data_IF_583948266579
#
_entry.id   IF_583948266579
#
_cell.length_a   1.000
_cell.length_b   1.000
_cell.length_c   1.000
_cell.angle_alpha   90.00
_cell.angle_beta   90.00
_cell.angle_gamma   90.00
#
_symmetry.space_group_name_H-M   'P 1'
#
loop_
_entity.id
_entity.type
_entity.pdbx_description
1 polymer ?
#
# COMPACT_ATOMS: atom_id res chain seq x y z
N UNK A 1 44.45 -58.89 44.00
CA UNK A 1 45.12 -57.90 42.66
C UNK A 1 44.27 -57.32 42.64
N UNK A 2 44.78 -55.97 41.82
CA UNK A 2 44.25 -55.24 41.85
C UNK A 2 43.85 -54.94 40.25
N UNK A 3 42.78 -54.07 40.22
CA UNK A 3 42.17 -53.66 38.50
C UNK A 3 41.83 -52.28 39.16
N UNK A 4 42.59 -51.05 38.97
CA UNK A 4 42.22 -49.55 38.73
C UNK A 4 42.01 -48.98 37.47
N UNK A 5 41.42 -47.74 37.46
CA UNK A 5 41.66 -46.80 36.30
C UNK A 5 40.36 -46.77 35.15
N UNK A 6 40.00 -45.74 35.15
CA UNK A 6 39.90 -44.67 35.34
C UNK A 6 38.28 -43.79 34.55
N UNK A 7 38.00 -43.21 35.34
CA UNK A 7 37.05 -41.90 34.79
C UNK A 7 38.10 -40.79 33.88
N UNK A 8 37.41 -40.88 32.74
CA UNK A 8 38.22 -39.71 32.05
C UNK A 8 36.77 -38.40 32.27
N UNK A 9 37.34 -37.48 32.97
CA UNK A 9 36.33 -36.57 33.12
C UNK A 9 36.64 -35.54 31.63
N UNK A 10 35.90 -35.59 30.47
CA UNK A 10 35.79 -34.93 29.47
C UNK A 10 34.67 -33.18 29.78
N UNK A 11 34.65 -32.85 31.13
CA UNK A 11 34.32 -31.47 31.04
C UNK A 11 34.52 -30.31 30.35
N UNK A 12 33.92 -30.30 28.78
CA UNK A 12 34.06 -29.48 27.79
C UNK A 12 33.17 -28.17 28.12
N UNK A 13 34.42 -27.33 28.12
CA UNK A 13 33.68 -25.80 28.56
C UNK A 13 33.38 -25.11 27.47
N UNK A 14 32.28 -25.30 26.74
CA UNK A 14 31.55 -24.41 25.94
C UNK A 14 30.44 -23.82 26.51
N UNK A 15 31.58 -22.57 27.62
CA UNK A 15 30.84 -21.59 27.57
C UNK A 15 30.28 -19.98 26.49
N UNK A 16 29.67 -20.88 25.37
CA UNK A 16 29.82 -19.79 24.36
C UNK A 16 28.03 -20.23 23.65
N UNK A 17 27.41 -20.33 24.74
CA UNK A 17 25.25 -20.42 24.15
C UNK A 17 24.65 -19.49 24.65
N UNK A 18 25.47 -18.36 25.62
CA UNK A 18 24.72 -16.90 26.19
C UNK A 18 25.10 -15.76 25.55
N UNK A 19 25.43 -15.96 24.00
CA UNK A 19 25.52 -14.63 23.42
C UNK A 19 23.97 -14.19 23.37
N UNK A 20 22.97 -13.95 24.25
CA UNK A 20 22.37 -13.01 24.62
C UNK A 20 21.57 -12.67 23.68
N UNK A 21 19.85 -12.73 24.25
CA UNK A 21 18.75 -11.92 23.90
C UNK A 21 18.89 -10.81 24.49
N UNK A 22 19.77 -9.65 24.28
CA UNK A 22 19.81 -8.44 24.64
C UNK A 22 19.20 -7.52 23.80
N UNK A 23 18.53 -7.07 24.32
CA UNK A 23 17.79 -5.63 23.23
C UNK A 23 18.39 -4.98 23.13
N UNK A 24 18.51 -4.50 21.93
CA UNK A 24 19.47 -3.51 21.25
C UNK A 24 19.46 -2.04 21.83
N UNK A 25 20.68 -1.86 22.34
CA UNK A 25 20.34 -0.18 22.78
C UNK A 25 20.17 0.96 22.20
N UNK A 26 19.44 2.53 22.67
CA UNK A 26 19.05 3.36 21.92
C UNK A 26 19.89 3.75 20.49
N UNK A 27 21.40 3.60 21.14
CA UNK A 27 21.97 4.50 20.05
C UNK A 27 22.66 2.89 18.87
N UNK A 28 22.47 2.17 19.29
CA UNK A 28 22.65 0.60 18.28
C UNK A 28 21.31 0.71 17.21
N UNK A 29 20.19 1.30 17.98
CA UNK A 29 19.12 1.09 17.13
C UNK A 29 19.38 2.52 15.98
N UNK A 30 19.27 3.87 16.53
CA UNK A 30 19.38 5.04 16.39
C UNK A 30 20.92 4.70 14.54
N UNK A 31 21.84 4.04 14.73
CA UNK A 31 22.77 4.23 14.11
C UNK A 31 22.42 2.96 12.30
N UNK A 32 21.45 2.20 13.08
CA UNK A 32 20.74 0.79 12.50
C UNK A 32 19.96 1.74 11.53
N UNK A 33 18.60 3.12 12.28
CA UNK A 33 18.33 3.64 11.62
C UNK A 33 18.54 4.38 10.18
N UNK A 34 19.45 5.59 10.94
CA UNK A 34 20.27 6.17 9.95
C UNK A 34 21.14 5.30 8.72
N UNK A 35 21.47 4.01 8.64
CA UNK A 35 21.76 3.06 7.55
C UNK A 35 20.23 2.43 6.72
N UNK A 36 19.37 2.10 7.87
CA UNK A 36 18.45 1.66 6.94
C UNK A 36 17.63 3.16 6.30
N UNK A 37 18.03 4.78 6.42
CA UNK A 37 17.41 5.41 5.95
C UNK A 37 18.08 5.65 4.72
N UNK A 38 19.04 5.47 4.70
CA UNK A 38 20.29 5.36 3.37
C UNK A 38 20.03 4.46 2.51
N UNK A 39 20.03 3.11 2.46
CA UNK A 39 19.49 1.72 2.38
C UNK A 39 18.95 0.48 3.06
N UNK A 40 17.60 0.49 2.47
CA UNK A 40 16.78 -0.18 2.77
C UNK A 40 16.71 -2.50 2.67
N UNK A 41 17.87 -1.78 2.00
CA UNK A 41 18.47 -3.45 1.84
C UNK A 41 19.23 -4.03 2.74
N UNK A 42 19.94 -5.08 3.23
CA UNK A 42 20.53 -5.25 3.91
C UNK A 42 21.98 -6.30 3.31
N UNK A 43 22.28 -5.80 2.75
CA UNK A 43 24.40 -6.36 2.05
C UNK A 43 24.25 -7.37 2.74
N UNK A 44 25.02 -8.94 2.10
CA UNK A 44 25.73 -9.82 3.48
C UNK A 44 26.90 -9.29 3.89
N UNK A 45 27.99 -7.88 2.67
CA UNK A 45 28.77 -7.33 3.61
C UNK A 45 28.52 -6.77 4.49
N UNK A 46 27.87 -5.86 4.14
CA UNK A 46 27.06 -4.37 5.20
C UNK A 46 26.80 -5.18 6.50
N UNK A 47 26.00 -6.27 7.03
CA UNK A 47 25.96 -7.08 7.70
C UNK A 47 26.79 -7.15 8.91
N UNK A 48 28.33 -7.51 8.21
CA UNK A 48 29.23 -8.35 9.03
C UNK A 48 29.60 -6.79 9.30
N UNK A 49 29.53 -6.14 8.59
CA UNK A 49 30.52 -4.51 8.91
C UNK A 49 29.26 -4.17 10.13
N UNK A 50 28.52 -3.85 10.07
CA UNK A 50 27.83 -3.27 11.28
C UNK A 50 27.50 -4.38 12.18
N UNK A 51 27.43 -5.37 12.41
CA UNK A 51 28.17 -6.24 13.45
C UNK A 51 29.41 -6.05 14.21
N UNK A 52 30.11 -6.15 13.29
CA UNK A 52 31.68 -5.49 13.76
C UNK A 52 31.43 -4.15 15.06
N UNK A 53 30.76 -3.16 14.31
CA UNK A 53 31.09 -1.64 14.47
C UNK A 53 29.47 -1.53 15.49
N UNK A 54 28.87 -2.58 15.54
CA UNK A 54 28.03 -2.40 16.88
C UNK A 54 28.40 -3.41 18.17
N UNK A 55 29.29 -4.17 18.14
CA UNK A 55 29.45 -5.32 18.46
C UNK A 55 27.75 -6.27 18.90
N UNK A 56 27.17 -6.31 18.00
CA UNK A 56 26.04 -7.19 17.40
C UNK A 56 25.92 -8.19 16.62
N UNK A 57 25.61 -9.53 17.59
CA UNK A 57 25.48 -10.37 16.76
C UNK A 57 24.56 -10.24 15.10
N UNK A 58 25.55 -10.84 13.44
CA UNK A 58 25.03 -10.62 13.07
C UNK A 58 23.27 -10.79 12.30
N UNK A 59 22.92 -12.14 13.22
CA UNK A 59 21.13 -12.19 13.30
C UNK A 59 20.57 -11.32 13.73
N UNK A 60 20.63 -10.80 14.80
CA UNK A 60 20.18 -9.64 15.43
C UNK A 60 19.84 -8.26 14.69
N UNK A 61 20.95 -8.30 13.83
CA UNK A 61 20.84 -7.21 12.93
C UNK A 61 19.51 -7.46 11.59
N UNK A 62 20.29 -8.49 11.03
CA UNK A 62 19.26 -9.65 10.19
C UNK A 62 17.53 -9.39 10.28
N UNK A 63 17.11 -9.93 11.82
CA UNK A 63 16.14 -9.56 12.96
C UNK A 63 15.48 -8.24 12.76
N UNK A 64 16.66 -6.99 13.01
CA UNK A 64 16.09 -6.18 12.84
C UNK A 64 15.76 -5.28 11.81
N UNK A 65 16.25 -5.57 10.42
CA UNK A 65 16.18 -5.08 9.32
C UNK A 65 14.73 -5.47 8.86
N UNK A 66 14.61 -6.47 9.55
CA UNK A 66 13.13 -7.77 8.73
C UNK A 66 12.06 -6.42 9.31
N UNK A 67 12.24 -6.62 10.88
CA UNK A 67 11.50 -5.86 11.92
C UNK A 67 11.23 -4.66 10.94
N UNK A 68 12.35 -3.74 11.03
CA UNK A 68 11.80 -2.80 10.13
C UNK A 68 11.34 -2.42 9.13
N UNK A 69 11.46 -3.19 8.40
CA UNK A 69 10.87 -3.57 6.71
C UNK A 69 9.26 -3.66 6.88
N UNK A 70 9.20 -4.64 7.84
CA UNK A 70 7.57 -4.81 7.95
C UNK A 70 7.17 -3.64 9.03
N UNK A 71 7.77 -2.72 9.49
CA UNK A 71 6.70 -2.01 10.14
C UNK A 71 6.81 -0.23 9.10
N UNK A 72 7.64 -0.47 8.42
CA UNK A 72 7.83 0.47 7.18
C UNK A 72 6.77 0.22 5.82
N UNK A 73 7.18 -1.03 5.93
CA UNK A 73 5.13 -1.14 5.30
C UNK A 73 4.03 -1.05 5.85
N UNK A 74 3.83 -1.42 6.69
CA UNK A 74 2.35 -0.83 7.57
C UNK A 74 2.20 0.26 7.29
N UNK A 75 3.15 1.19 7.91
CA UNK A 75 2.78 2.82 7.86
C UNK A 75 2.49 3.17 6.44
N UNK A 76 3.47 2.62 5.24
CA UNK A 76 3.60 3.49 4.10
C UNK A 76 1.93 2.74 3.19
N UNK A 77 1.45 1.71 3.74
CA UNK A 77 0.16 1.39 3.73
C UNK A 77 -0.82 1.91 4.51
N UNK A 78 -0.89 2.44 5.80
CA UNK A 78 -1.57 2.86 6.61
C UNK A 78 -1.59 4.73 5.94
N UNK A 79 -0.65 5.03 5.83
CA UNK A 79 -0.59 6.81 4.98
C UNK A 79 -1.01 6.62 3.26
N UNK A 80 -1.06 5.49 2.82
CA UNK A 80 -1.86 5.21 1.53
C UNK A 80 -3.27 5.33 1.53
N UNK A 81 -3.53 4.37 2.25
CA UNK A 81 -5.08 4.54 2.49
C UNK A 81 -5.54 5.68 3.48
N UNK A 82 -5.06 6.14 4.27
CA UNK A 82 -5.12 7.76 4.33
C UNK A 82 -5.52 8.64 3.54
N UNK A 83 -4.42 8.73 2.49
CA UNK A 83 -4.38 9.84 1.37
C UNK A 83 -5.92 9.56 0.71
N UNK A 84 -6.06 7.89 0.10
CA UNK A 84 -7.63 7.22 -0.55
C UNK A 84 -8.51 7.45 0.15
N UNK A 85 -8.59 7.84 1.71
CA UNK A 85 -9.86 7.99 2.20
C UNK A 85 -9.78 10.12 2.52
N UNK A 86 -9.17 10.84 2.21
CA UNK A 86 -9.27 11.63 2.08
C UNK A 86 -10.15 12.35 0.79
N UNK A 87 -8.96 12.12 -0.48
CA UNK A 87 -9.54 12.00 -1.70
C UNK A 87 -11.30 11.14 -2.07
N UNK A 88 -11.54 10.20 -1.28
CA UNK A 88 -13.11 9.70 -1.09
C UNK A 88 -14.00 10.89 -0.62
N UNK A 89 -13.48 11.67 0.65
CA UNK A 89 -13.91 12.28 1.12
C UNK A 89 -14.61 13.56 -0.08
N UNK A 90 -13.46 13.88 -0.54
CA UNK A 90 -13.54 15.11 -1.31
C UNK A 90 -14.68 14.92 -2.63
N UNK A 91 -14.39 13.37 -3.19
CA UNK A 91 -15.28 13.20 -4.07
C UNK A 91 -16.73 12.97 -3.85
N UNK A 92 -17.11 12.46 -2.00
CA UNK A 92 -18.31 12.56 -2.24
C UNK A 92 -19.04 14.03 -1.65
N UNK A 93 -18.04 14.68 -1.10
CA UNK A 93 -18.85 16.39 -1.10
C UNK A 93 -18.82 17.52 -2.78
N UNK A 94 -18.34 16.49 -3.32
CA UNK A 94 -18.46 17.58 -4.55
C UNK A 94 -19.65 16.56 -5.35
N UNK A 95 -20.19 15.68 -5.16
CA UNK A 95 -21.35 14.78 -5.65
C UNK A 95 -22.92 15.27 -5.16
N UNK A 96 -22.24 15.68 -3.60
CA UNK A 96 -23.25 16.56 -3.04
C UNK A 96 -23.17 17.62 -3.30
N UNK A 97 -22.89 18.31 -3.81
CA UNK A 97 -22.53 20.02 -4.00
C UNK A 97 -23.48 19.81 -5.54
N UNK A 98 -22.93 18.92 -6.43
CA UNK A 98 -23.27 18.97 -8.14
C UNK A 98 -24.83 18.72 -7.71
N UNK A 99 -25.52 17.38 -7.06
CA UNK A 99 -26.56 16.83 -6.87
C UNK A 99 -27.49 18.05 -6.40
N UNK A 100 -27.15 18.76 -5.19
CA UNK A 100 -27.71 20.26 -5.14
C UNK A 100 -27.28 21.13 -6.04
N UNK A 101 -26.71 21.35 -6.78
CA UNK A 101 -26.97 22.09 -8.13
C UNK A 101 -28.22 21.42 -9.14
N UNK A 102 -27.64 20.35 -9.27
CA UNK A 102 -29.05 19.18 -10.52
C UNK A 102 -30.39 19.56 -10.08
N UNK A 103 -30.72 19.36 -8.11
CA UNK A 103 -31.56 19.57 -8.07
C UNK A 103 -32.25 20.93 -8.06
N UNK A 104 -31.58 22.07 -8.20
CA UNK A 104 -31.77 23.70 -7.89
C UNK A 104 -32.18 24.35 -10.24
N UNK A 105 -31.09 23.87 -10.48
CA UNK A 105 -31.70 23.64 -11.74
C UNK A 105 -32.87 23.10 -12.17
N UNK A 106 -33.20 21.87 -11.83
CA UNK A 106 -34.24 21.01 -12.31
C UNK A 106 -35.68 21.50 -11.96
N UNK A 107 -35.70 22.45 -10.76
CA UNK A 107 -36.67 23.18 -10.28
C UNK A 107 -36.94 24.67 -11.09
N UNK A 108 -35.47 25.20 -11.33
CA UNK A 108 -35.17 26.46 -12.27
C UNK A 108 -36.08 25.95 -13.91
N UNK A 109 -35.80 25.19 -14.13
CA UNK A 109 -36.19 24.93 -15.32
C UNK A 109 -37.83 24.64 -15.51
N UNK A 110 -38.03 23.86 -14.37
CA UNK A 110 -39.79 23.80 -14.08
C UNK A 110 -40.64 24.62 -13.86
N UNK A 111 -39.89 25.72 -13.09
CA UNK A 111 -40.49 27.28 -12.90
C UNK A 111 -40.35 27.84 -14.42
N UNK A 112 -39.75 28.36 -15.50
CA UNK A 112 -39.82 28.93 -16.36
C UNK A 112 -40.34 27.75 -17.64
N UNK A 113 -40.55 26.72 -17.12
CA UNK A 113 -41.85 26.16 -18.16
C UNK A 113 -43.28 26.61 -17.80
N UNK A 114 -43.26 26.47 -16.69
CA UNK A 114 -44.51 27.37 -15.66
C UNK A 114 -44.57 28.62 -16.20
N UNK A 115 -43.67 29.33 -16.09
CA UNK A 115 -44.01 30.61 -16.77
C UNK A 115 -44.22 30.56 -18.27
N UNK A 116 -43.72 30.09 -19.10
CA UNK A 116 -43.93 30.17 -20.60
C UNK A 116 -45.03 29.08 -20.55
N UNK A 117 -45.80 28.81 -20.05
CA UNK A 117 -47.20 28.13 -19.84
C UNK A 117 -48.42 29.62 -19.86
N UNK A 118 -48.06 30.32 -19.31
CA UNK A 118 -49.01 31.18 -18.54
C UNK A 118 -48.98 32.56 -19.64
N UNK A 119 -47.80 32.90 -20.64
CA UNK A 119 -47.46 33.76 -21.53
C UNK A 119 -47.84 33.46 -22.79
N UNK A 120 -48.32 32.04 -22.93
CA UNK A 120 -48.99 31.04 -24.30
C UNK A 120 -49.97 31.57 -24.55
N UNK A 121 -50.55 32.03 -23.35
CA UNK A 121 -52.36 32.07 -23.59
C UNK A 121 -53.26 33.44 -24.38
N UNK A 122 -52.00 34.29 -25.07
CA UNK A 122 -52.45 35.16 -25.97
C UNK A 122 -51.43 35.16 -27.33
N UNK A 123 -52.57 34.42 -27.91
CA UNK A 123 -52.26 34.74 -29.79
C UNK A 123 -51.35 33.93 -30.58
N UNK A 124 -51.03 32.63 -31.08
CA UNK A 124 -51.59 32.57 -32.64
C UNK A 124 -52.21 31.57 -32.86
N UNK A 125 -53.22 31.12 -33.44
CA UNK A 125 -54.02 30.11 -33.81
C UNK A 125 -53.16 29.66 -35.67
N UNK A 126 -52.98 28.44 -35.63
CA UNK A 126 -52.99 27.92 -36.70
C UNK A 126 -52.02 28.03 -37.73
N UNK A 127 -50.77 26.98 -38.12
CA UNK A 127 -50.83 26.36 -39.25
C UNK A 127 -50.67 25.09 -39.27
N UNK A 128 -51.43 24.05 -39.13
CA UNK A 128 -50.65 22.52 -38.82
C UNK A 128 -50.04 22.16 -40.52
N UNK A 129 -49.05 23.00 -40.75
CA UNK A 129 -48.35 21.96 -42.03
C UNK A 129 -48.10 20.20 -41.62
N UNK A 130 -48.33 19.08 -41.64
CA UNK A 130 -48.03 17.98 -41.97
C UNK A 130 -46.74 17.80 -42.26
N UNK A 131 -45.64 17.42 -41.27
CA UNK A 131 -44.44 16.53 -41.74
C UNK A 131 -44.18 15.48 -41.04
N UNK A 132 -43.80 14.78 -42.36
CA UNK A 132 -43.64 13.63 -42.38
C UNK A 132 -42.95 12.83 -40.93
N UNK A 133 -43.01 12.02 -39.97
CA UNK A 133 -42.86 11.29 -39.44
C UNK A 133 -41.33 10.58 -40.32
N UNK A 134 -40.06 11.61 -39.89
CA UNK A 134 -38.50 10.94 -39.98
C UNK A 134 -38.10 10.49 -38.97
N UNK A 135 -38.30 9.51 -38.44
CA UNK A 135 -37.42 8.48 -37.75
C UNK A 135 -36.20 8.84 -37.43
N UNK A 136 -35.47 9.25 -36.52
CA UNK A 136 -34.33 9.62 -36.45
C UNK A 136 -33.44 8.27 -36.53
N UNK A 137 -32.77 7.61 -37.81
CA UNK A 137 -31.97 6.89 -37.55
C UNK A 137 -30.35 7.45 -37.33
N UNK A 138 -30.15 6.74 -35.34
CA UNK A 138 -28.66 7.49 -35.15
C UNK A 138 -28.01 5.91 -35.17
N UNK A 139 -27.24 5.90 -36.39
CA UNK A 139 -26.09 5.20 -36.38
C UNK A 139 -24.99 6.30 -36.36
N UNK A 140 -24.70 6.22 -34.78
CA UNK A 140 -23.41 6.76 -34.37
C UNK A 140 -22.74 5.75 -33.42
N UNK A 141 -21.83 4.94 -34.63
CA UNK A 141 -20.92 4.17 -34.34
C UNK A 141 -19.88 5.56 -32.91
N UNK A 142 -20.41 4.46 -31.70
CA UNK A 142 -19.51 5.58 -30.53
C UNK A 142 -17.90 4.43 -30.51
N UNK A 143 -16.91 5.22 -31.45
CA UNK A 143 -15.49 4.45 -31.09
C UNK A 143 -14.77 5.69 -30.96
N UNK A 144 -13.73 5.44 -30.22
CA UNK A 144 -12.44 6.11 -29.72
C UNK A 144 -12.79 7.35 -29.12
N UNK A 145 -12.36 7.40 -27.75
CA UNK A 145 -10.96 7.18 -27.14
C UNK A 145 -10.88 6.61 -25.95
N UNK A 146 -9.94 5.74 -25.65
CA UNK A 146 -9.65 5.14 -24.24
C UNK A 146 -8.58 6.47 -23.28
N UNK A 147 -9.48 6.76 -22.54
CA UNK A 147 -8.54 7.90 -21.72
C UNK A 147 -7.92 6.88 -20.91
N UNK A 148 -6.28 6.17 -21.29
CA UNK A 148 -5.03 5.44 -20.57
C UNK A 148 -5.11 7.13 -19.94
N UNK A 149 -5.51 7.15 -18.84
CA UNK A 149 -4.33 7.99 -18.34
C UNK A 149 -3.39 7.26 -17.51
N UNK A 150 -2.35 7.16 -17.94
CA UNK A 150 -0.98 6.67 -17.69
C UNK A 150 -0.80 7.78 -16.45
N UNK A 151 -1.68 7.64 -15.61
CA UNK A 151 -1.04 8.04 -13.89
C UNK A 151 0.58 7.21 -13.68
N UNK A 152 1.66 7.97 -14.36
CA UNK A 152 2.90 7.74 -13.55
C UNK A 152 2.79 7.71 -12.51
N UNK A 153 2.36 7.09 -11.42
CA UNK A 153 2.64 7.20 -9.78
C UNK A 153 3.93 6.40 -9.64
N UNK A 154 5.15 7.15 -9.88
CA UNK A 154 6.53 7.15 -10.08
C UNK A 154 6.89 6.26 -8.32
N UNK A 155 5.97 6.25 -7.66
CA UNK A 155 5.47 5.65 -6.55
C UNK A 155 5.44 4.53 -6.11
N UNK A 156 4.95 4.21 -7.44
CA UNK A 156 3.95 2.34 -7.33
C UNK A 156 5.06 1.38 -7.72
N UNK A 157 5.88 1.76 -8.94
CA UNK A 157 6.87 0.87 -9.33
C UNK A 157 7.57 0.62 -8.48
N UNK A 158 8.37 1.33 -7.26
CA UNK A 158 9.05 1.05 -6.34
C UNK A 158 8.73 0.08 -5.15
N UNK A 159 7.58 -0.06 -5.32
CA UNK A 159 6.93 -1.18 -4.37
C UNK A 159 6.84 -2.75 -4.62
N UNK A 160 6.77 -3.09 -6.30
CA UNK A 160 7.18 -4.20 -6.85
C UNK A 160 8.74 -4.72 -7.25
N UNK A 161 9.18 -3.37 -7.45
CA UNK A 161 10.95 -3.91 -7.51
C UNK A 161 11.51 -4.36 -5.43
N UNK A 162 10.82 -3.59 -4.78
CA UNK A 162 11.14 -3.87 -3.41
C UNK A 162 10.28 -4.96 -2.61
N UNK A 163 9.13 -5.54 -3.10
CA UNK A 163 8.63 -6.64 -2.78
C UNK A 163 8.85 -7.67 -3.77
N UNK A 164 9.57 -7.48 -4.86
CA UNK A 164 10.88 -8.61 -5.51
C UNK A 164 11.64 -9.21 -4.90
N UNK A 165 12.95 -8.46 -4.86
CA UNK A 165 13.93 -8.37 -3.77
C UNK A 165 13.89 -8.86 -2.30
N UNK A 166 12.12 -9.33 -1.88
CA UNK A 166 12.57 -9.13 -0.14
C UNK A 166 11.51 -10.82 -0.41
N UNK A 167 10.81 -11.11 -1.64
CA UNK A 167 10.32 -12.31 -1.52
C UNK A 167 11.00 -13.47 -1.77
N UNK A 168 11.92 -13.22 -2.51
CA UNK A 168 13.10 -14.49 -2.77
C UNK A 168 12.43 -15.66 -3.77
N UNK A 169 11.98 -15.22 -4.88
CA UNK A 169 12.13 -16.45 -6.23
C UNK A 169 13.26 -17.17 -6.14
N UNK A 170 13.64 -18.22 -5.26
CA UNK A 170 14.27 -19.19 -4.99
C UNK A 170 13.79 -20.32 -5.89
N UNK A 171 14.16 -20.41 -7.15
CA UNK A 171 13.99 -21.60 -7.80
C UNK A 171 14.51 -22.92 -7.11
N UNK A 172 13.77 -23.39 -6.71
CA UNK A 172 14.12 -25.09 -6.14
C UNK A 172 13.81 -25.09 -4.94
N UNK A 173 12.46 -25.97 -4.89
CA UNK A 173 12.95 -27.23 -3.72
C UNK A 173 12.73 -26.99 -2.40
N UNK A 174 10.94 -27.15 -2.12
CA UNK A 174 10.77 -28.14 -1.01
C UNK A 174 10.56 -27.29 0.47
N UNK A 175 10.27 -27.01 1.44
CA UNK A 175 9.81 -26.94 2.44
C UNK A 175 8.00 -26.16 2.98
N UNK A 176 7.27 -26.85 3.31
CA UNK A 176 5.92 -26.09 3.83
C UNK A 176 6.55 -25.43 4.84
N UNK A 177 5.91 -23.93 5.36
CA UNK A 177 5.67 -23.67 7.01
C UNK A 177 5.01 -22.44 6.57
N UNK A 178 3.28 -22.51 6.57
CA UNK A 178 2.41 -21.86 7.76
C UNK A 178 2.89 -20.61 7.75
N UNK A 179 2.54 -19.17 7.56
CA UNK A 179 2.60 -17.68 8.42
C UNK A 179 2.29 -17.79 9.25
N UNK A 180 1.33 -18.53 9.97
CA UNK A 180 0.75 -18.45 11.08
C UNK A 180 1.01 -18.09 12.68
N UNK A 181 2.58 -18.35 12.46
CA UNK A 181 2.87 -17.77 14.27
C UNK A 181 3.85 -16.78 14.13
N UNK A 182 2.72 -15.78 13.96
CA UNK A 182 3.35 -14.11 14.39
C UNK A 182 2.87 -13.67 15.55
N UNK A 183 2.57 -14.31 16.67
CA UNK A 183 2.05 -13.12 17.61
C UNK A 183 2.41 -13.26 19.22
N UNK A 184 4.04 -14.15 18.99
CA UNK A 184 4.93 -13.37 20.30
C UNK A 184 6.03 -12.89 20.50
N UNK A 185 6.42 -11.98 19.14
CA UNK A 185 7.37 -11.00 19.17
C UNK A 185 7.47 -9.43 19.31
N UNK A 186 6.63 -9.14 20.35
CA UNK A 186 6.40 -8.24 20.90
C UNK A 186 6.13 -8.17 22.49
N UNK A 187 7.40 -8.50 23.27
CA UNK A 187 7.86 -7.49 24.47
C UNK A 187 9.51 -6.85 24.68
#
# INVERSE_FOLDING_TARGET
MSCMNSQTNHKSLSSSMKHNKKRLNQDQVKLLESYFDSNKKLEPERKLELARDLGVPPRQIAIWYQNRRARWKSQSLELHNSALQVKLDSALAEMKTLETEMAKLREELKRRAEEMSLIGGSSLALHQTGVSSISPNYNSSCCDEGMSSSFKDEGLLHFDELYGSLVGVEDGSNSSSSWANRKDFWV
#
